data_IF_197897118781
#
_entry.id   IF_197897118781
#
_cell.length_a   1.000
_cell.length_b   1.000
_cell.length_c   1.000
_cell.angle_alpha   90.00
_cell.angle_beta   90.00
_cell.angle_gamma   90.00
#
_symmetry.space_group_name_H-M   'P 1'
#
loop_
_entity.id
_entity.type
_entity.pdbx_description
1 polymer ?
#
# COMPACT_ATOMS: atom_id res chain seq x y z
N UNK A 1 0.34 -12.18 -12.39
CA UNK A 1 -1.00 -11.30 -13.56
C UNK A 1 -2.03 -11.73 -11.87
N UNK A 2 -2.19 -12.32 -11.25
CA UNK A 2 -2.88 -12.61 -10.05
C UNK A 2 -3.17 -11.01 -9.05
N UNK A 3 -2.69 -9.96 -9.22
CA UNK A 3 -2.71 -9.06 -8.30
C UNK A 3 -2.73 -7.80 -9.53
N UNK A 4 -2.23 -7.35 -10.44
CA UNK A 4 -2.21 -6.62 -11.14
C UNK A 4 -3.32 -6.42 -12.17
N UNK A 5 -4.22 -4.90 -11.72
CA UNK A 5 -5.36 -4.80 -12.50
C UNK A 5 -6.13 -5.38 -12.23
N UNK A 6 -6.41 -5.98 -10.99
CA UNK A 6 -7.04 -7.10 -10.55
C UNK A 6 -8.62 -6.37 -10.05
N UNK A 7 -10.09 -5.94 -10.69
CA UNK A 7 -11.09 -5.61 -10.02
C UNK A 7 -11.33 -6.02 -8.95
N UNK A 8 -10.85 -7.05 -8.24
CA UNK A 8 -11.52 -7.79 -6.95
C UNK A 8 -10.80 -7.31 -6.01
N UNK A 9 -9.82 -6.57 -5.94
CA UNK A 9 -8.91 -5.49 -5.23
C UNK A 9 -9.17 -4.15 -5.16
N UNK A 10 -10.52 -4.13 -6.23
CA UNK A 10 -10.95 -2.46 -5.65
C UNK A 10 -11.51 -2.24 -4.71
N UNK A 11 -11.74 -1.38 -4.18
CA UNK A 11 -12.47 -0.89 -2.48
C UNK A 11 -13.91 -0.52 -3.60
N UNK A 12 -15.26 -0.51 -3.03
CA UNK A 12 -16.19 0.16 -3.05
C UNK A 12 -16.56 0.59 -1.89
N UNK A 13 -16.98 1.66 -2.09
CA UNK A 13 -17.70 2.86 -0.95
C UNK A 13 -18.58 3.89 -1.31
N UNK A 14 -19.46 4.07 -0.56
CA UNK A 14 -20.66 5.17 -1.38
C UNK A 14 -20.58 5.06 -3.50
N UNK A 15 -20.59 3.93 -3.75
CA UNK A 15 -20.93 3.90 -5.48
C UNK A 15 -19.55 4.69 -6.22
N UNK A 16 -18.12 4.54 -5.27
CA UNK A 16 -17.26 5.12 -5.50
C UNK A 16 -16.17 3.75 -5.76
N UNK A 17 -15.21 3.72 -6.48
CA UNK A 17 -14.24 2.55 -7.18
C UNK A 17 -13.01 2.97 -6.76
N UNK A 18 -12.07 2.30 -6.38
CA UNK A 18 -10.81 1.95 -5.64
C UNK A 18 -10.00 2.28 -7.36
N UNK A 19 -8.99 2.33 -7.79
CA UNK A 19 -7.91 1.69 -8.98
C UNK A 19 -7.70 0.70 -8.15
N UNK A 20 -7.48 -0.22 -9.17
CA UNK A 20 -7.29 -1.36 -8.72
C UNK A 20 -5.75 -1.61 -8.82
N UNK A 21 -4.81 -2.69 -7.76
CA UNK A 21 -3.06 -2.22 -7.46
C UNK A 21 -2.56 -2.69 -8.72
N UNK A 22 -1.47 -1.96 -8.99
CA UNK A 22 -0.83 -1.63 -10.04
C UNK A 22 0.35 -1.86 -10.16
N UNK A 23 1.00 -2.95 -10.57
CA UNK A 23 3.01 -3.37 -10.38
C UNK A 23 3.47 -1.94 -10.67
N UNK A 24 4.22 -1.74 -10.05
CA UNK A 24 5.46 -0.87 -10.00
C UNK A 24 6.80 -1.51 -10.47
N UNK A 25 7.31 -2.53 -10.11
CA UNK A 25 8.40 -3.12 -10.04
C UNK A 25 8.82 -4.66 -9.84
N UNK A 26 9.32 -5.52 -10.84
CA UNK A 26 9.47 -6.41 -10.94
C UNK A 26 10.86 -6.54 -10.97
N UNK A 27 11.85 -7.85 -10.49
CA UNK A 27 13.13 -7.42 -10.48
C UNK A 27 13.74 -8.78 -10.04
N UNK A 28 14.47 -9.80 -10.53
CA UNK A 28 15.25 -10.67 -9.52
C UNK A 28 16.17 -9.78 -8.86
N UNK A 29 17.16 -10.51 -7.92
CA UNK A 29 17.92 -10.10 -6.99
C UNK A 29 19.29 -9.84 -6.93
N UNK A 30 19.58 -11.07 -8.39
CA UNK A 30 21.07 -11.14 -8.42
C UNK A 30 22.02 -9.12 -8.45
N UNK A 31 23.05 -9.78 -7.99
CA UNK A 31 23.68 -8.22 -7.89
C UNK A 31 24.77 -8.21 -9.26
N UNK A 32 25.36 -9.34 -9.69
CA UNK A 32 26.12 -9.47 -10.46
C UNK A 32 25.23 -11.16 -11.98
N UNK A 33 26.11 -10.78 -13.09
CA UNK A 33 25.48 -11.73 -14.14
C UNK A 33 26.47 -12.77 -13.54
N UNK A 34 26.10 -14.50 -13.57
CA UNK A 34 26.39 -15.37 -14.07
C UNK A 34 25.13 -16.52 -14.07
N UNK A 35 25.89 -17.51 -14.77
CA UNK A 35 24.72 -18.56 -15.44
C UNK A 35 23.56 -18.96 -14.30
N UNK A 36 23.77 -19.16 -13.18
CA UNK A 36 23.12 -19.68 -11.90
C UNK A 36 21.65 -18.59 -12.33
N UNK A 37 20.48 -19.69 -11.64
CA UNK A 37 19.19 -18.92 -11.55
C UNK A 37 19.02 -17.93 -10.14
N UNK A 38 18.05 -17.25 -10.63
CA UNK A 38 18.16 -16.18 -9.10
C UNK A 38 17.18 -17.00 -7.93
N UNK A 39 17.77 -16.77 -6.90
CA UNK A 39 17.30 -17.32 -5.83
C UNK A 39 16.26 -16.09 -5.21
N UNK A 40 16.50 -15.41 -5.02
CA UNK A 40 15.02 -14.04 -4.63
C UNK A 40 14.68 -13.22 -5.87
N UNK A 41 13.60 -12.66 -5.54
CA UNK A 41 13.19 -12.07 -6.78
C UNK A 41 12.16 -11.11 -5.93
N UNK A 42 12.10 -9.59 -6.37
CA UNK A 42 11.12 -8.46 -5.89
C UNK A 42 10.03 -7.87 -6.34
N UNK A 43 8.62 -7.81 -5.97
CA UNK A 43 8.03 -7.49 -6.75
C UNK A 43 6.58 -6.59 -5.95
N UNK A 44 6.25 -5.44 -6.28
CA UNK A 44 5.59 -4.64 -5.47
C UNK A 44 4.77 -3.75 -6.00
N UNK A 45 3.84 -3.49 -5.52
CA UNK A 45 2.36 -2.40 -6.23
C UNK A 45 1.80 -1.60 -5.50
N UNK A 46 1.31 -0.59 -6.29
CA UNK A 46 0.78 0.46 -5.78
C UNK A 46 -0.96 -0.16 -5.32
N UNK A 47 -1.21 0.07 -4.57
CA UNK A 47 -2.38 -0.60 -3.90
C UNK A 47 -3.12 0.58 -2.98
N UNK A 48 -4.46 1.01 -3.50
CA UNK A 48 -5.19 1.99 -3.59
C UNK A 48 -6.37 1.79 -2.70
N UNK A 49 -6.49 2.25 -1.27
CA UNK A 49 -7.92 1.69 -0.40
C UNK A 49 -8.62 3.19 -0.55
N UNK A 50 -9.91 3.00 -0.29
CA UNK A 50 -10.97 3.60 0.10
C UNK A 50 -12.02 3.36 1.67
N UNK A 51 -11.61 1.90 1.61
CA UNK A 51 -11.99 1.50 3.14
C UNK A 51 -11.41 0.25 3.51
N UNK A 52 -10.55 -0.42 2.69
CA UNK A 52 -9.86 -1.73 3.32
C UNK A 52 -8.84 -1.22 4.20
N UNK A 53 -8.54 -1.87 4.79
CA UNK A 53 -7.61 -1.48 6.70
C UNK A 53 -6.27 -2.20 6.00
N UNK A 54 -5.34 -2.03 6.31
CA UNK A 54 -4.02 -2.96 6.26
C UNK A 54 -4.25 -4.47 6.52
N UNK A 55 -4.98 -5.02 7.75
CA UNK A 55 -4.95 -6.36 8.20
C UNK A 55 -5.50 -6.82 6.68
N UNK A 56 -6.75 -6.16 6.16
CA UNK A 56 -7.58 -6.81 4.81
C UNK A 56 -6.74 -6.74 3.86
N UNK A 57 -5.90 -5.75 3.63
CA UNK A 57 -5.01 -5.97 2.20
C UNK A 57 -3.85 -6.91 2.73
N UNK A 58 -3.55 -6.99 3.74
CA UNK A 58 -2.37 -8.32 4.22
C UNK A 58 -2.88 -9.52 3.87
N UNK A 59 -4.25 -9.82 4.28
CA UNK A 59 -4.84 -11.29 3.94
C UNK A 59 -5.34 -11.46 2.37
N UNK A 60 -5.73 -10.65 2.03
CA UNK A 60 -5.99 -10.29 0.38
C UNK A 60 -4.38 -10.77 -0.70
N UNK A 61 -3.48 -9.81 -0.24
CA UNK A 61 -1.91 -10.28 -1.31
C UNK A 61 -1.58 -11.33 -0.46
N UNK A 62 -1.53 -12.22 0.72
CA UNK A 62 -1.13 -13.27 1.05
C UNK A 62 -2.09 -14.18 0.18
N UNK A 63 -3.24 -13.98 0.02
CA UNK A 63 -3.98 -15.21 -0.28
C UNK A 63 -3.97 -15.28 -2.18
N UNK A 64 -4.01 -13.93 -2.98
CA UNK A 64 -3.31 -13.78 -4.10
C UNK A 64 -1.90 -14.60 -4.19
N UNK A 65 -0.90 -14.23 -3.49
CA UNK A 65 0.66 -14.67 -3.53
C UNK A 65 0.35 -16.12 -3.28
N UNK A 66 -0.62 -17.09 -2.54
CA UNK A 66 -0.47 -18.55 -2.49
C UNK A 66 -1.07 -19.28 -3.38
N UNK A 67 -2.55 -18.40 -3.67
CA UNK A 67 -2.56 -18.83 -5.27
C UNK A 67 -1.34 -18.69 -6.48
N UNK A 68 -1.36 -18.07 -6.67
CA UNK A 68 -0.20 -17.56 -7.53
C UNK A 68 1.13 -18.33 -7.37
N UNK A 69 1.22 -19.30 -6.23
CA UNK A 69 2.39 -20.27 -6.36
C UNK A 69 2.21 -21.42 -6.11
N UNK A 70 0.86 -21.98 -5.59
CA UNK A 70 0.54 -23.25 -6.19
C UNK A 70 0.05 -23.73 -7.26
N UNK A 71 0.05 -22.62 -8.14
CA UNK A 71 -0.58 -22.42 -9.84
C UNK A 71 0.71 -22.54 -10.16
N UNK A 72 2.45 -22.34 -9.86
CA UNK A 72 3.74 -22.32 -10.44
C UNK A 72 4.41 -23.66 -9.94
N UNK A 73 3.73 -24.09 -8.38
CA UNK A 73 4.49 -25.35 -8.09
C UNK A 73 3.38 -26.47 -9.18
N UNK A 74 2.36 -26.50 -9.33
CA UNK A 74 1.92 -27.54 -9.93
C UNK A 74 2.05 -27.48 -11.93
N UNK A 75 2.68 -26.58 -12.12
CA UNK A 75 3.53 -26.31 -13.57
C UNK A 75 4.70 -27.06 -14.21
N UNK A 76 5.54 -26.46 -12.86
CA UNK A 76 6.79 -26.87 -12.75
C UNK A 76 6.41 -28.88 -12.48
N UNK A 77 5.78 -29.10 -11.45
CA UNK A 77 5.25 -30.72 -11.51
C UNK A 77 5.20 -31.17 -12.94
N UNK A 78 4.17 -30.79 -13.59
CA UNK A 78 3.95 -30.83 -14.83
C UNK A 78 4.58 -30.57 -16.38
N UNK A 79 5.50 -30.14 -16.38
CA UNK A 79 6.86 -29.25 -17.08
C UNK A 79 7.88 -30.74 -16.13
N UNK A 80 8.08 -31.00 -15.46
CA UNK A 80 8.85 -31.59 -14.85
C UNK A 80 8.68 -33.27 -14.88
N UNK A 81 7.27 -33.46 -15.30
CA UNK A 81 6.86 -35.31 -16.14
C UNK A 81 7.53 -34.98 -17.42
N UNK A 82 6.66 -34.15 -17.93
CA UNK A 82 6.90 -34.19 -19.71
C UNK A 82 8.64 -34.23 -19.81
N UNK A 83 9.78 -33.61 -18.66
CA UNK A 83 11.04 -33.60 -19.04
C UNK A 83 11.10 -34.85 -18.88
N UNK A 84 10.93 -35.79 -17.40
CA UNK A 84 10.91 -36.99 -17.30
C UNK A 84 10.76 -38.14 -18.51
N UNK A 85 9.64 -38.29 -18.71
CA UNK A 85 9.18 -39.06 -20.27
C UNK A 85 10.20 -38.76 -21.20
N UNK A 86 10.54 -37.46 -21.64
CA UNK A 86 10.82 -37.47 -23.05
C UNK A 86 12.38 -37.64 -22.64
N UNK A 87 13.41 -38.03 -21.58
CA UNK A 87 14.38 -37.86 -20.90
C UNK A 87 14.67 -39.67 -20.40
N UNK A 88 13.92 -40.72 -20.37
CA UNK A 88 13.63 -41.72 -19.50
C UNK A 88 14.20 -42.01 -18.34
N UNK A 89 13.96 -40.58 -17.38
CA UNK A 89 14.47 -40.25 -16.34
C UNK A 89 13.76 -40.60 -15.29
N UNK A 90 13.71 -40.90 -14.33
CA UNK A 90 12.15 -41.61 -13.05
C UNK A 90 11.56 -40.60 -12.84
N UNK A 91 10.05 -40.55 -12.72
CA UNK A 91 9.20 -39.75 -12.20
C UNK A 91 9.33 -39.46 -10.97
N UNK A 92 9.33 -38.87 -10.17
CA UNK A 92 8.89 -38.44 -8.84
C UNK A 92 8.72 -37.00 -8.66
N UNK A 93 7.30 -36.97 -7.70
CA UNK A 93 7.18 -35.62 -7.79
C UNK A 93 7.82 -34.22 -6.77
N UNK A 94 8.18 -33.37 -7.45
CA UNK A 94 8.92 -32.43 -6.93
C UNK A 94 8.29 -32.22 -5.44
N UNK A 95 9.47 -31.89 -4.21
CA UNK A 95 8.76 -31.65 -3.06
C UNK A 95 8.50 -30.53 -2.68
N UNK A 96 7.97 -29.22 -3.72
CA UNK A 96 7.63 -27.85 -3.08
C UNK A 96 6.26 -27.76 -3.04
N UNK A 97 6.08 -27.29 -1.70
CA UNK A 97 4.81 -26.96 -1.36
C UNK A 97 4.61 -25.42 -1.39
N UNK A 98 3.62 -24.88 -1.61
CA UNK A 98 3.21 -23.46 -1.19
C UNK A 98 2.99 -23.03 0.01
N UNK A 99 4.09 -21.64 0.40
CA UNK A 99 4.31 -20.88 1.84
C UNK A 99 4.22 -19.68 1.20
N UNK A 100 3.45 -19.24 2.12
CA UNK A 100 3.23 -17.52 2.20
C UNK A 100 3.20 -17.06 3.69
N UNK A 101 3.84 -16.28 3.63
CA UNK A 101 3.88 -15.48 5.47
C UNK A 101 3.88 -13.59 5.42
N UNK A 102 3.41 -13.21 6.30
CA UNK A 102 3.73 -12.19 6.22
C UNK A 102 5.18 -11.59 7.31
N UNK A 103 5.63 -10.57 6.79
CA UNK A 103 6.56 -10.29 7.43
C UNK A 103 6.90 -10.37 9.33
N UNK A 104 5.66 -10.30 9.85
CA UNK A 104 5.40 -10.19 11.00
C UNK A 104 5.53 -11.98 11.71
N UNK A 105 4.96 -12.59 10.81
CA UNK A 105 4.63 -13.89 11.03
C UNK A 105 6.46 -14.66 10.42
N UNK A 106 7.00 -14.34 9.22
CA UNK A 106 8.71 -14.53 9.48
C UNK A 106 9.14 -13.82 10.73
N UNK A 107 9.14 -12.78 11.31
CA UNK A 107 9.73 -12.51 12.49
C UNK A 107 9.23 -13.27 13.74
N UNK A 108 7.92 -13.74 14.21
CA UNK A 108 7.50 -14.71 14.92
C UNK A 108 8.19 -15.83 14.72
N UNK A 109 8.41 -16.39 13.40
CA UNK A 109 8.94 -18.14 13.05
C UNK A 109 10.91 -17.84 13.35
N UNK A 110 11.31 -16.58 13.05
CA UNK A 110 12.67 -16.66 13.55
C UNK A 110 13.20 -16.02 15.13
N UNK A 111 11.86 -15.40 15.25
CA UNK A 111 12.11 -15.42 16.93
C UNK A 111 11.89 -16.20 17.55
N UNK A 112 11.26 -17.34 17.44
CA UNK A 112 11.32 -18.92 17.91
C UNK A 112 12.43 -19.52 17.85
N UNK A 113 13.17 -19.07 17.30
CA UNK A 113 14.62 -20.21 16.64
C UNK A 113 15.57 -19.01 17.85
N UNK A 114 15.67 -17.82 17.82
CA UNK A 114 16.81 -16.58 17.92
C UNK A 114 16.29 -16.53 19.25
N UNK A 115 15.32 -16.16 19.86
CA UNK A 115 14.75 -15.78 20.98
C UNK A 115 15.12 -14.07 21.23
N UNK A 116 15.10 -13.53 21.80
CA UNK A 116 15.74 -11.85 22.20
C UNK A 116 16.64 -11.41 21.38
N UNK A 117 17.32 -12.48 20.95
CA UNK A 117 18.75 -11.48 20.42
C UNK A 117 18.15 -11.21 19.04
N UNK A 118 16.97 -11.40 18.55
CA UNK A 118 16.92 -11.39 17.20
C UNK A 118 16.08 -9.44 17.33
N UNK A 119 15.93 -9.17 17.79
CA UNK A 119 15.32 -7.59 18.29
C UNK A 119 16.65 -6.73 18.11
N UNK A 120 18.05 -7.22 18.72
CA UNK A 120 18.94 -6.40 18.75
C UNK A 120 19.44 -6.90 17.18
N UNK A 121 19.95 -7.58 17.11
CA UNK A 121 20.19 -8.31 15.28
C UNK A 121 19.43 -7.35 14.25
N UNK A 122 17.81 -6.69 14.22
CA UNK A 122 17.16 -6.45 13.39
C UNK A 122 17.73 -5.08 13.54
N UNK A 123 17.79 -4.37 14.46
CA UNK A 123 18.49 -2.81 15.26
C UNK A 123 19.88 -2.46 14.12
N UNK A 124 20.61 -3.67 14.72
CA UNK A 124 21.74 -3.32 13.64
C UNK A 124 22.26 -3.69 12.31
N UNK A 125 20.76 -4.73 12.15
CA UNK A 125 20.55 -4.61 10.29
C UNK A 125 20.01 -3.34 10.13
N UNK A 126 19.13 -2.67 10.54
CA UNK A 126 19.05 -1.33 10.28
C UNK A 126 19.65 -0.08 10.41
N UNK A 127 20.78 -0.28 11.32
CA UNK A 127 21.63 0.70 11.43
C UNK A 127 22.57 0.49 10.23
N UNK A 128 23.39 -0.81 9.89
CA UNK A 128 23.88 -0.74 8.88
C UNK A 128 23.28 0.22 7.71
N UNK A 129 22.04 -0.51 7.33
CA UNK A 129 21.50 -0.39 6.30
C UNK A 129 21.10 1.41 6.19
N UNK A 130 20.89 1.68 7.35
CA UNK A 130 21.15 3.23 6.96
C UNK A 130 22.34 4.31 7.01
N UNK A 131 23.33 3.61 6.73
CA UNK A 131 24.57 4.13 6.21
C UNK A 131 24.63 4.13 4.69
N UNK A 132 23.99 3.59 4.12
CA UNK A 132 23.62 3.21 2.66
C UNK A 132 22.86 4.72 1.99
N UNK A 133 23.17 5.22 1.51
CA UNK A 133 22.21 6.40 1.43
C UNK A 133 21.76 6.19 -0.32
N UNK A 134 22.14 5.40 -0.87
CA UNK A 134 21.64 5.11 -1.89
C UNK A 134 20.25 4.15 -2.02
N UNK A 135 20.17 3.71 -0.69
CA UNK A 135 18.74 2.93 -0.84
C UNK A 135 17.73 3.64 -0.53
N UNK A 136 16.43 3.64 -1.33
CA UNK A 136 15.22 4.78 -0.91
C UNK A 136 14.44 3.68 0.31
N UNK A 137 13.43 3.89 0.99
CA UNK A 137 12.81 3.74 1.84
C UNK A 137 12.02 1.90 1.26
N UNK A 138 11.95 2.00 -0.36
CA UNK A 138 11.52 0.40 -0.97
C UNK A 138 12.56 -0.95 -0.82
N UNK A 139 13.39 -0.22 -1.18
CA UNK A 139 14.97 -0.88 -1.13
C UNK A 139 15.58 -1.57 -0.03
N UNK A 140 15.30 -0.58 1.41
CA UNK A 140 15.41 -0.49 2.43
C UNK A 140 14.91 -1.77 3.23
N UNK A 141 13.27 -1.34 2.52
CA UNK A 141 12.20 -2.60 3.46
C UNK A 141 12.45 -3.77 2.80
N UNK A 142 12.90 -4.65 1.65
CA UNK A 142 13.18 -5.37 1.05
C UNK A 142 14.43 -5.77 1.40
N UNK A 143 15.68 -5.21 1.80
CA UNK A 143 16.64 -5.61 2.28
C UNK A 143 16.72 -5.96 4.24
N UNK A 144 15.85 -5.17 4.84
CA UNK A 144 15.48 -5.50 6.08
C UNK A 144 14.88 -7.10 5.96
N UNK A 145 13.62 -7.56 5.24
CA UNK A 145 13.46 -8.65 4.98
C UNK A 145 14.12 -9.70 4.71
N UNK A 146 14.92 -9.68 3.40
CA UNK A 146 15.92 -10.09 3.13
C UNK A 146 16.99 -11.14 4.24
N UNK A 147 17.55 -10.10 4.97
CA UNK A 147 18.60 -10.05 6.19
C UNK A 147 17.66 -10.76 7.38
N UNK A 148 16.41 -10.47 7.31
CA UNK A 148 15.98 -11.06 8.44
C UNK A 148 15.48 -12.64 8.23
N UNK A 149 14.95 -12.80 7.08
CA UNK A 149 15.33 -14.36 6.42
C UNK A 149 16.57 -15.33 6.23
N UNK A 150 17.06 -14.33 5.97
CA UNK A 150 18.55 -15.11 5.83
C UNK A 150 18.69 -15.70 7.45
N UNK A 151 18.80 -15.47 8.40
CA UNK A 151 18.92 -15.80 9.97
C UNK A 151 17.76 -16.71 10.31
N UNK A 152 16.58 -17.26 9.71
CA UNK A 152 15.81 -18.34 9.56
C UNK A 152 16.44 -19.74 9.36
N UNK A 153 16.49 -20.84 10.17
CA UNK A 153 16.72 -22.16 10.18
C UNK A 153 16.06 -22.89 8.43
N UNK A 154 14.98 -22.05 8.31
CA UNK A 154 13.91 -22.73 7.02
C UNK A 154 14.41 -22.42 5.82
N UNK A 155 15.36 -22.84 5.28
CA UNK A 155 15.61 -22.60 3.51
C UNK A 155 14.44 -22.92 2.31
N UNK A 156 12.99 -22.96 2.69
CA UNK A 156 12.19 -24.01 1.92
C UNK A 156 11.75 -22.41 1.20
N UNK A 157 11.19 -22.74 -0.09
CA UNK A 157 10.59 -21.24 -0.79
C UNK A 157 9.76 -20.62 -0.16
N UNK A 158 10.08 -19.34 0.10
CA UNK A 158 8.67 -19.03 0.42
C UNK A 158 8.73 -17.48 0.28
N UNK A 159 7.32 -16.87 -0.27
CA UNK A 159 6.47 -15.68 -0.18
C UNK A 159 6.11 -15.02 0.70
N UNK A 160 7.44 -14.02 1.08
CA UNK A 160 7.14 -12.63 2.38
C UNK A 160 6.39 -11.45 1.88
N UNK A 161 4.86 -11.33 2.51
CA UNK A 161 4.37 -10.28 1.88
C UNK A 161 4.36 -9.26 3.07
N UNK A 162 4.40 -7.91 2.83
CA UNK A 162 5.25 -6.71 3.38
C UNK A 162 4.30 -5.70 2.95
N UNK A 163 4.57 -4.55 3.92
CA UNK A 163 4.53 -2.77 3.62
C UNK A 163 5.30 -2.54 3.33
N UNK A 164 5.54 -1.84 2.58
CA UNK A 164 6.45 -0.94 1.98
C UNK A 164 6.16 0.61 1.52
N UNK A 165 6.77 1.29 2.35
CA UNK A 165 6.00 3.06 2.25
C UNK A 165 6.19 3.77 0.75
N UNK A 166 5.79 4.62 0.75
CA UNK A 166 4.80 5.28 1.70
C UNK A 166 3.42 4.72 1.76
N UNK A 167 2.80 4.84 3.08
CA UNK A 167 1.15 4.62 3.54
C UNK A 167 1.18 6.01 3.52
N UNK A 168 -0.37 6.09 2.83
CA UNK A 168 -1.42 6.83 2.86
C UNK A 168 -2.69 6.67 3.24
N UNK A 169 -2.63 6.56 4.76
CA UNK A 169 -3.92 6.35 5.33
C UNK A 169 -5.18 7.07 4.47
N UNK A 170 -6.50 6.49 4.21
CA UNK A 170 -7.32 7.16 3.45
C UNK A 170 -8.01 7.74 4.32
N UNK A 171 -8.84 8.72 3.71
CA UNK A 171 -9.82 9.77 4.70
C UNK A 171 -11.26 9.49 4.18
N UNK A 172 -12.08 9.29 4.87
CA UNK A 172 -13.86 8.71 4.53
C UNK A 172 -14.47 9.73 5.54
N UNK A 173 -14.56 10.83 4.90
CA UNK A 173 -15.85 11.48 5.80
C UNK A 173 -17.14 11.28 5.56
N UNK A 174 -17.87 10.51 6.06
CA UNK A 174 -19.25 9.85 6.41
C UNK A 174 -20.16 10.68 6.58
N UNK A 175 -19.64 11.60 7.42
CA UNK A 175 -20.34 12.48 8.59
C UNK A 175 -21.46 12.01 9.67
N UNK A 176 -20.11 10.57 10.24
CA UNK A 176 -20.84 10.10 11.81
C UNK A 176 -20.35 11.47 12.75
N UNK A 177 -19.57 11.97 12.67
CA UNK A 177 -19.30 12.70 13.75
C UNK A 177 -19.37 14.05 13.79
N UNK A 178 -19.62 15.27 14.58
CA UNK A 178 -19.97 16.35 14.58
C UNK A 178 -19.31 17.21 13.77
N UNK A 179 -17.99 17.05 13.84
CA UNK A 179 -17.14 18.13 12.65
C UNK A 179 -17.10 17.52 11.20
N UNK A 180 -17.75 16.14 11.32
CA UNK A 180 -17.87 15.37 9.91
C UNK A 180 -19.29 16.43 9.16
N UNK A 181 -20.14 16.21 9.90
CA UNK A 181 -21.16 17.10 9.99
C UNK A 181 -21.06 18.53 9.53
N UNK A 182 -20.56 19.08 10.38
CA UNK A 182 -20.43 20.94 10.18
C UNK A 182 -19.37 20.74 8.85
N UNK A 183 -18.29 19.86 8.12
CA UNK A 183 -17.81 20.13 7.34
C UNK A 183 -18.10 19.94 5.71
N UNK A 184 -18.98 18.93 6.24
CA UNK A 184 -20.29 18.40 4.61
C UNK A 184 -21.16 19.29 4.41
N UNK A 185 -21.90 19.80 5.74
CA UNK A 185 -22.91 21.16 5.49
C UNK A 185 -22.54 22.30 5.11
N UNK A 186 -21.27 22.62 5.54
CA UNK A 186 -20.62 24.00 4.97
C UNK A 186 -20.14 23.71 3.61
N UNK A 187 -19.80 22.46 3.06
CA UNK A 187 -19.50 22.05 1.40
C UNK A 187 -20.74 22.51 0.68
N UNK A 188 -22.02 21.50 1.42
CA UNK A 188 -22.72 21.41 0.45
C UNK A 188 -23.60 23.27 0.29
N UNK A 189 -23.42 23.98 1.48
CA UNK A 189 -24.19 25.12 1.53
C UNK A 189 -23.42 26.36 0.49
N UNK A 190 -22.08 25.29 0.63
CA UNK A 190 -21.17 26.63 -0.33
C UNK A 190 -20.97 26.25 -1.96
N UNK A 191 -21.87 24.58 -2.14
CA UNK A 191 -21.73 24.55 -3.03
C UNK A 191 -23.23 25.38 -3.79
N UNK A 192 -24.20 25.37 -3.26
CA UNK A 192 -25.94 25.57 -3.37
C UNK A 192 -25.48 27.16 -3.68
N UNK A 193 -24.73 27.86 -3.02
CA UNK A 193 -24.52 29.34 -2.83
C UNK A 193 -23.83 29.98 -4.00
N UNK A 194 -23.16 29.00 -4.83
CA UNK A 194 -22.00 29.72 -5.99
C UNK A 194 -22.61 29.47 -7.38
N UNK A 195 -22.82 30.62 -7.84
CA UNK A 195 -23.84 30.71 -9.54
C UNK A 195 -22.70 30.31 -10.48
N UNK A 196 -22.92 29.26 -11.30
CA UNK A 196 -21.60 28.37 -11.70
C UNK A 196 -22.76 27.98 -12.87
N UNK A 197 -21.89 27.83 -14.11
CA UNK A 197 -22.75 27.16 -15.50
C UNK A 197 -22.20 25.85 -15.50
N UNK A 198 -21.80 25.50 -14.57
CA UNK A 198 -20.96 24.00 -13.95
C UNK A 198 -21.71 23.09 -13.33
N UNK A 199 -21.83 21.90 -13.07
CA UNK A 199 -22.64 21.35 -12.64
C UNK A 199 -21.43 21.07 -11.76
N UNK A 200 -21.39 21.08 -10.19
CA UNK A 200 -20.57 20.96 -8.98
C UNK A 200 -21.72 19.77 -8.59
N UNK A 201 -20.28 18.67 -8.31
CA UNK A 201 -20.51 17.14 -7.63
C UNK A 201 -19.43 16.79 -6.24
N UNK A 202 -20.04 16.90 -5.24
CA UNK A 202 -19.15 16.42 -3.97
C UNK A 202 -18.84 14.69 -4.43
N UNK A 203 -17.66 14.51 -4.06
CA UNK A 203 -16.92 13.13 -4.04
C UNK A 203 -16.49 12.74 -2.97
N UNK A 204 -16.82 11.35 -2.49
CA UNK A 204 -15.93 11.05 -1.03
C UNK A 204 -14.50 10.85 -1.12
N UNK A 205 -14.08 9.89 -2.15
CA UNK A 205 -12.78 9.65 -2.83
C UNK A 205 -12.16 11.23 -3.32
N UNK A 206 -11.09 11.37 -3.09
CA UNK A 206 -9.94 12.22 -4.30
C UNK A 206 -9.17 11.22 -5.06
N UNK A 207 -9.28 11.27 -6.20
CA UNK A 207 -8.75 10.21 -7.24
C UNK A 207 -7.24 10.69 -7.55
N UNK A 208 -6.47 11.11 -6.77
CA UNK A 208 -5.16 11.73 -6.65
C UNK A 208 -4.38 11.81 -5.38
N UNK A 209 -3.19 11.35 -5.63
CA UNK A 209 -2.68 11.48 -4.40
C UNK A 209 -2.72 13.11 -3.57
N UNK A 210 -2.63 13.25 -2.01
CA UNK A 210 -3.05 13.80 -1.52
C UNK A 210 -2.52 14.13 0.10
N UNK A 211 -1.65 14.83 0.24
CA UNK A 211 -1.24 14.96 1.63
C UNK A 211 -1.98 14.94 2.77
N UNK A 212 -3.61 15.41 2.55
CA UNK A 212 -4.58 15.62 3.17
C UNK A 212 -4.70 14.52 4.05
N UNK A 213 -4.51 13.19 3.22
CA UNK A 213 -3.89 11.93 3.75
C UNK A 213 -3.65 12.19 5.11
N UNK A 214 -2.69 12.73 5.76
CA UNK A 214 -1.79 12.80 6.53
C UNK A 214 -2.38 13.76 7.78
N UNK A 215 -3.25 14.14 7.87
CA UNK A 215 -3.89 14.77 9.05
C UNK A 215 -4.90 13.94 9.60
N UNK A 216 -5.13 12.78 9.64
CA UNK A 216 -6.19 11.76 10.35
C UNK A 216 -5.24 10.56 10.41
N UNK A 217 -5.42 9.28 10.98
CA UNK A 217 -5.29 7.81 10.59
C UNK A 217 -6.22 6.92 11.57
N UNK A 218 -5.92 6.04 11.14
CA UNK A 218 -6.97 4.71 11.67
C UNK A 218 -7.01 4.70 13.24
N UNK A 219 -8.09 4.90 13.94
CA UNK A 219 -7.93 5.21 15.61
C UNK A 219 -7.68 3.38 15.95
N UNK A 220 -8.24 2.43 15.26
CA UNK A 220 -8.25 1.01 15.60
C UNK A 220 -6.70 0.57 16.38
N UNK A 221 -6.45 0.28 17.51
CA UNK A 221 -4.97 -0.09 17.82
C UNK A 221 -4.68 -1.84 16.96
N UNK A 222 -5.69 -2.09 16.10
CA UNK A 222 -5.41 -3.71 15.92
C UNK A 222 -4.72 -3.42 13.98
N UNK A 223 -5.64 -2.37 13.80
CA UNK A 223 -5.09 -1.75 12.66
C UNK A 223 -3.82 -1.81 12.88
N UNK A 224 -3.94 -0.48 13.06
CA UNK A 224 -2.10 -0.07 13.52
C UNK A 224 -1.06 -0.41 13.84
N UNK A 225 -0.98 -1.80 14.39
CA UNK A 225 -0.43 -2.88 14.86
C UNK A 225 0.01 -3.72 13.64
N UNK A 226 -1.28 -4.34 12.61
CA UNK A 226 -0.93 -5.03 11.43
C UNK A 226 -0.27 -4.22 10.47
N UNK A 227 -0.24 -2.55 10.29
CA UNK A 227 0.54 -1.65 9.95
C UNK A 227 2.19 -1.69 10.36
N UNK A 228 2.03 -1.34 11.76
CA UNK A 228 3.20 -1.48 11.86
C UNK A 228 4.42 -2.61 12.37
N UNK A 229 3.84 -3.82 12.07
CA UNK A 229 4.29 -5.13 12.65
C UNK A 229 4.72 -5.89 10.77
N UNK A 230 3.97 -5.30 10.03
CA UNK A 230 4.50 -5.39 8.72
C UNK A 230 4.82 -4.59 7.80
N UNK A 231 5.50 -3.06 8.36
CA UNK A 231 6.73 -2.33 7.31
C UNK A 231 7.93 -2.57 7.98
N UNK A 232 8.62 -3.08 7.33
CA UNK A 232 9.63 -3.18 7.80
C UNK A 232 10.95 -2.04 7.70
N UNK A 233 10.84 -1.04 7.07
CA UNK A 233 11.15 0.59 7.28
C UNK A 233 10.53 1.52 8.43
N UNK A 234 9.40 1.09 9.24
CA UNK A 234 8.88 2.50 9.54
C UNK A 234 9.24 2.03 10.99
N UNK A 235 9.56 3.86 11.32
CA UNK A 235 10.44 4.26 12.70
C UNK A 235 12.09 4.02 12.37
N UNK A 236 12.32 3.72 11.38
CA UNK A 236 13.66 3.84 11.09
C UNK A 236 13.88 4.64 10.08
N UNK A 237 13.93 4.16 8.66
CA UNK A 237 13.98 4.73 7.33
C UNK A 237 13.38 5.47 7.17
N UNK A 238 11.99 5.17 7.48
CA UNK A 238 10.48 5.86 6.98
C UNK A 238 10.01 6.29 8.38
N UNK A 239 9.41 7.40 8.60
CA UNK A 239 9.09 7.76 9.94
C UNK A 239 7.36 8.66 9.39
N UNK A 240 6.40 8.38 10.60
CA UNK A 240 5.32 8.59 9.97
C UNK A 240 4.52 8.99 10.86
N UNK A 241 4.52 10.10 11.76
CA UNK A 241 4.22 10.46 12.90
C UNK A 241 2.64 9.57 13.53
N UNK A 242 2.19 8.58 13.76
CA UNK A 242 0.82 8.04 13.84
C UNK A 242 -0.07 8.66 14.94
N UNK A 243 0.89 8.63 15.85
CA UNK A 243 -0.21 8.80 17.62
C UNK A 243 -0.06 10.76 16.99
N UNK A 244 0.41 11.55 16.09
CA UNK A 244 0.28 12.85 15.94
C UNK A 244 -1.02 12.64 14.93
N UNK A 245 -0.82 12.11 14.01
CA UNK A 245 -2.14 12.12 13.22
C UNK A 245 -3.40 11.55 13.83
N UNK A 246 -3.16 10.85 14.58
CA UNK A 246 -5.01 10.39 15.42
C UNK A 246 -4.98 11.19 16.74
N UNK A 247 -4.15 12.48 16.88
CA UNK A 247 -4.73 13.35 17.58
C UNK A 247 -5.29 14.35 16.94
N UNK A 248 -4.82 14.29 16.06
CA UNK A 248 -5.24 15.61 14.83
C UNK A 248 -6.65 15.32 14.53
N UNK A 249 -6.64 13.96 13.95
CA UNK A 249 -7.94 13.40 13.28
C UNK A 249 -9.08 14.29 12.98
N UNK A 250 -8.23 14.81 11.88
CA UNK A 250 -9.38 16.31 11.30
C UNK A 250 -10.45 15.56 10.15
N UNK A 251 -11.80 15.68 10.13
CA UNK A 251 -12.13 15.34 8.57
C UNK A 251 -11.39 16.81 7.47
N UNK A 252 -11.01 16.01 6.19
CA UNK A 252 -11.01 16.57 4.90
C UNK A 252 -11.59 17.10 4.02
N UNK A 253 -11.80 18.18 2.87
CA UNK A 253 -12.44 18.50 1.95
C UNK A 253 -11.43 19.18 0.91
N UNK A 254 -10.98 18.40 0.02
CA UNK A 254 -10.37 19.24 -1.61
C UNK A 254 -11.01 19.74 -2.14
N UNK A 255 -11.00 21.25 -2.31
CA UNK A 255 -11.80 22.12 -3.10
C UNK A 255 -10.24 22.98 -4.12
N UNK A 256 -10.56 22.78 -5.03
CA UNK A 256 -9.62 23.19 -6.27
C UNK A 256 -9.84 23.41 -7.59
N UNK A 257 -8.63 23.93 -8.65
CA UNK A 257 -9.41 24.09 -9.88
C UNK A 257 -9.74 22.67 -10.44
N UNK A 258 -10.73 23.06 -11.82
CA UNK A 258 -11.05 21.97 -12.59
C UNK A 258 -10.16 21.72 -13.72
N UNK A 259 -9.60 20.55 -13.82
CA UNK A 259 -8.28 20.31 -15.08
C UNK A 259 -7.97 19.38 -15.94
N UNK A 260 -7.20 18.95 -16.09
CA UNK A 260 -6.82 17.91 -16.99
C UNK A 260 -5.16 17.24 -17.10
N UNK A 261 -5.14 15.82 -17.27
CA UNK A 261 -3.48 15.72 -16.98
C UNK A 261 -2.59 16.21 -16.09
N UNK A 262 -3.41 16.33 -14.82
CA UNK A 262 -2.02 16.75 -13.75
C UNK A 262 -0.91 15.62 -13.72
N UNK A 263 0.19 16.56 -13.75
CA UNK A 263 1.54 15.91 -13.65
C UNK A 263 2.21 15.26 -14.97
N UNK A 264 1.11 15.43 -15.91
CA UNK A 264 1.59 15.21 -17.24
C UNK A 264 1.78 16.13 -18.05
N UNK A 265 2.53 16.22 -19.30
CA UNK A 265 3.78 17.51 -19.97
C UNK A 265 2.29 18.44 -20.83
N UNK A 266 1.00 17.97 -20.67
CA UNK A 266 -0.37 18.20 -21.26
C UNK A 266 -0.94 18.85 -20.34
N UNK A 267 -0.80 18.97 -18.70
CA UNK A 267 -1.17 19.59 -17.60
C UNK A 267 -1.96 20.78 -18.06
N UNK A 268 -3.40 20.97 -17.90
CA UNK A 268 -4.10 22.44 -17.84
C UNK A 268 -5.16 22.46 -17.56
N UNK A 269 -5.62 23.40 -17.21
CA UNK A 269 -7.06 23.68 -16.50
C UNK A 269 -7.93 24.87 -17.16
N UNK A 270 -9.27 24.51 -16.78
CA UNK A 270 -10.34 25.45 -17.05
C UNK A 270 -10.29 26.81 -16.09
N UNK A 271 -10.04 27.72 -17.13
CA UNK A 271 -9.93 29.04 -16.51
C UNK A 271 -11.49 29.78 -15.62
N UNK A 272 -12.30 29.32 -16.29
CA UNK A 272 -13.50 30.46 -15.77
C UNK A 272 -13.99 29.79 -14.30
N UNK A 273 -14.30 28.24 -14.55
CA UNK A 273 -14.04 27.59 -13.28
C UNK A 273 -12.72 27.40 -11.93
N UNK A 274 -11.84 27.55 -12.46
CA UNK A 274 -10.48 27.56 -11.55
C UNK A 274 -10.35 29.18 -10.85
N UNK A 275 -10.42 30.29 -12.25
CA UNK A 275 -10.36 31.36 -11.09
C UNK A 275 -11.40 31.98 -10.93
N UNK A 276 -12.97 32.09 -11.04
CA UNK A 276 -14.01 32.65 -10.46
C UNK A 276 -14.52 31.68 -9.96
N UNK A 277 -15.18 30.52 -10.11
CA UNK A 277 -15.66 28.88 -9.22
C UNK A 277 -15.05 29.12 -7.94
N UNK A 278 -14.18 28.03 -8.21
CA UNK A 278 -13.04 27.54 -7.26
C UNK A 278 -13.25 28.43 -6.01
N UNK A 279 -12.67 29.83 -6.15
CA UNK A 279 -12.10 30.44 -5.17
C UNK A 279 -13.50 30.90 -4.25
N UNK A 280 -14.79 30.91 -4.94
CA UNK A 280 -16.07 31.27 -4.17
C UNK A 280 -16.11 30.14 -3.44
N UNK A 281 -15.95 28.74 -3.98
CA UNK A 281 -16.34 27.85 -3.40
C UNK A 281 -15.64 27.82 -1.83
N UNK A 282 -14.11 27.75 -2.14
CA UNK A 282 -13.34 27.64 -1.06
C UNK A 282 -13.92 28.84 0.03
N UNK A 283 -14.03 30.02 0.37
CA UNK A 283 -14.35 31.63 0.41
C UNK A 283 -15.88 31.54 0.97
N UNK A 284 -16.93 30.42 0.67
CA UNK A 284 -18.62 30.31 0.71
C UNK A 284 -18.04 28.83 2.20
N UNK A 285 -17.37 27.89 2.02
CA UNK A 285 -16.96 27.16 2.78
C UNK A 285 -16.03 27.27 4.49
N UNK A 286 -15.49 28.08 3.89
CA UNK A 286 -14.68 29.02 5.03
C UNK A 286 -15.72 29.90 5.74
N UNK A 287 -16.26 30.48 5.26
CA UNK A 287 -17.46 31.09 5.65
C UNK A 287 -18.20 30.63 6.41
N UNK A 288 -18.96 29.31 6.04
CA UNK A 288 -19.97 28.49 6.61
C UNK A 288 -19.24 27.70 7.85
N UNK A 289 -18.09 27.10 7.64
CA UNK A 289 -17.29 26.82 9.02
C UNK A 289 -16.82 27.52 9.71
N UNK A 290 -16.58 29.01 9.75
CA UNK A 290 -16.08 30.22 10.70
C UNK A 290 -17.70 30.58 11.40
N UNK A 291 -19.01 30.20 10.98
CA UNK A 291 -19.77 30.64 11.44
C UNK A 291 -20.80 29.43 12.23
N UNK A 292 -20.50 28.17 12.28
CA UNK A 292 -21.22 27.02 12.98
C UNK A 292 -20.09 26.95 14.27
#
# INVERSE_FOLDING_TARGET
>A
NKINLKFEYCDVAEGEVSLPPITLRQKDLKEEYSVQIAKTATLYFNYSTHKSTPDEVMTKMKDAANEAFTEVVADLNDQYKQFCDASNFPHEELPWEPRVMSFNELYDAVKAEMGDELDTKIEEIKEELLKDKSLDERDFSMKVVEEVHKLWSDKDPVVVVYYSPPYYPHIYVEGSEHKEKILLESVDEAVDAVESDYKIVSKKFYPYISDLSFVSAPKDPKIMEALKSNMPALDSKYKLPLDAMQKLGLPVVNIGPFGKDAHKFTERLEKKYSFEVAPKLVKHTIENLLSK
#
